data_IF_402434842350
#
_entry.id   IF_402434842350
#
_cell.length_a   1.000
_cell.length_b   1.000
_cell.length_c   1.000
_cell.angle_alpha   90.00
_cell.angle_beta   90.00
_cell.angle_gamma   90.00
#
_symmetry.space_group_name_H-M   'P 1'
#
loop_
_entity.id
_entity.type
_entity.pdbx_description
1 polymer ?
#
# COMPACT_ATOMS: atom_id res chain seq x y z
N UNK A 1 -5.26 5.95 10.29
CA UNK A 1 -4.93 5.74 9.34
C UNK A 1 -2.99 5.50 9.53
N UNK A 2 -2.40 7.10 9.94
CA UNK A 2 -1.47 7.45 10.41
C UNK A 2 -0.65 6.60 10.97
N UNK A 3 -1.44 6.10 12.44
CA UNK A 3 -1.09 5.41 13.49
C UNK A 3 -0.78 3.52 13.27
N UNK A 4 -1.56 3.38 12.12
CA UNK A 4 -1.07 2.25 11.79
C UNK A 4 -0.09 1.92 10.72
N UNK A 5 0.17 2.97 9.96
CA UNK A 5 1.22 3.19 9.21
C UNK A 5 2.17 3.60 9.46
N UNK A 6 2.70 4.22 10.78
CA UNK A 6 3.92 4.07 11.51
C UNK A 6 4.29 3.36 11.97
N UNK A 7 3.22 2.14 13.07
CA UNK A 7 3.48 0.90 13.48
C UNK A 7 3.97 -0.41 12.33
N UNK A 8 3.72 0.24 11.26
CA UNK A 8 3.77 -0.47 10.20
C UNK A 8 5.08 -0.92 9.48
N UNK A 9 5.58 0.46 9.42
CA UNK A 9 6.77 1.07 9.18
C UNK A 9 7.96 0.26 10.14
N UNK A 10 7.28 0.05 11.36
CA UNK A 10 8.40 -0.49 12.53
C UNK A 10 9.22 -1.61 12.04
N UNK A 11 8.50 -2.10 10.96
CA UNK A 11 8.71 -3.64 10.21
C UNK A 11 9.93 -2.67 8.84
N UNK A 12 10.26 -1.73 9.22
CA UNK A 12 10.86 -1.60 7.74
C UNK A 12 12.50 -1.19 7.74
N UNK A 13 13.31 -2.00 7.23
CA UNK A 13 14.70 -2.28 7.71
C UNK A 13 15.03 -3.24 8.15
N UNK A 14 14.17 -4.18 8.99
CA UNK A 14 14.12 -5.41 9.36
C UNK A 14 14.41 -6.64 8.65
N UNK A 15 15.41 -7.63 9.23
CA UNK A 15 15.66 -8.79 8.66
C UNK A 15 14.59 -9.75 8.75
N UNK A 16 14.76 -10.55 8.48
CA UNK A 16 13.51 -12.05 8.26
C UNK A 16 13.35 -12.70 9.86
N UNK A 17 14.64 -13.02 10.45
CA UNK A 17 14.90 -13.33 11.68
C UNK A 17 14.26 -12.39 12.85
N UNK A 18 14.68 -10.84 12.47
CA UNK A 18 13.83 -9.88 13.34
C UNK A 18 12.65 -9.56 13.34
N UNK A 19 11.79 -9.86 11.94
CA UNK A 19 10.60 -9.71 12.01
C UNK A 19 9.77 -11.14 12.68
N UNK A 20 10.41 -12.57 12.71
CA UNK A 20 9.88 -13.12 13.26
C UNK A 20 10.51 -13.69 14.42
N UNK A 21 11.40 -12.88 15.47
CA UNK A 21 11.28 -12.85 16.63
C UNK A 21 10.21 -12.01 17.19
N UNK A 22 9.46 -11.44 16.29
CA UNK A 22 8.27 -10.44 16.94
C UNK A 22 7.17 -11.31 16.50
N UNK A 23 7.29 -12.36 16.09
CA UNK A 23 5.55 -13.18 16.37
C UNK A 23 4.73 -12.88 17.74
N UNK A 24 4.18 -12.69 17.61
CA UNK A 24 2.95 -12.87 18.96
C UNK A 24 2.08 -12.31 18.53
N UNK A 25 0.93 -12.11 19.06
CA UNK A 25 -0.89 -11.89 19.48
C UNK A 25 -1.02 -10.90 18.71
N UNK A 26 -0.27 -9.24 19.17
CA UNK A 26 -0.37 -7.81 18.94
C UNK A 26 0.12 -7.94 17.45
N UNK A 27 1.80 -8.07 16.65
CA UNK A 27 1.77 -7.89 15.63
C UNK A 27 1.36 -8.70 14.49
N UNK A 28 0.63 -10.24 15.03
CA UNK A 28 -0.57 -10.84 13.95
C UNK A 28 -1.80 -10.24 14.11
N UNK A 29 -2.32 -9.39 15.28
CA UNK A 29 -3.38 -8.14 15.19
C UNK A 29 -3.37 -6.90 14.40
N UNK A 30 -1.81 -6.44 14.55
CA UNK A 30 -1.20 -5.29 13.59
C UNK A 30 -1.19 -5.87 12.47
N UNK A 31 -0.51 -7.01 11.78
CA UNK A 31 -0.73 -7.71 10.34
C UNK A 31 -1.99 -7.76 9.61
N UNK A 32 -2.83 -8.41 10.65
CA UNK A 32 -4.37 -8.80 10.69
C UNK A 32 -5.47 -7.13 10.50
N UNK A 33 -5.18 -6.15 10.85
CA UNK A 33 -5.76 -5.02 10.79
C UNK A 33 -5.09 -3.91 9.48
N UNK A 34 -3.80 -4.05 9.46
CA UNK A 34 -3.03 -3.88 8.04
C UNK A 34 -3.58 -4.18 6.70
N UNK A 35 -4.30 -5.42 6.82
CA UNK A 35 -4.88 -6.50 5.41
C UNK A 35 -5.98 -5.75 5.45
N UNK A 36 -6.95 -5.16 6.64
CA UNK A 36 -7.78 -4.71 6.11
C UNK A 36 -8.26 -3.50 5.99
N UNK A 37 -7.39 -2.78 6.51
CA UNK A 37 -7.64 -1.15 6.74
C UNK A 37 -6.66 -0.55 5.61
N UNK A 38 -5.28 -1.18 5.16
CA UNK A 38 -4.23 -0.72 4.23
C UNK A 38 -5.08 -1.65 2.70
N UNK A 39 -5.34 -2.47 2.65
CA UNK A 39 -5.35 -3.22 1.08
C UNK A 39 -7.24 -3.55 1.32
N UNK A 40 -7.68 -3.38 2.06
CA UNK A 40 -9.21 -3.75 2.02
C UNK A 40 -9.46 -4.97 2.10
N UNK A 41 -8.95 -5.74 2.45
CA UNK A 41 -9.24 -7.34 2.58
C UNK A 41 -9.93 -7.77 3.53
N UNK A 42 -11.12 -8.11 3.73
CA UNK A 42 -12.59 -8.55 4.91
C UNK A 42 -11.95 -9.49 5.75
N UNK A 43 -10.83 -10.60 5.08
CA UNK A 43 -11.25 -11.67 5.00
C UNK A 43 -9.99 -11.73 6.93
N UNK A 44 -10.22 -13.19 7.28
CA UNK A 44 -9.92 -13.47 8.49
C UNK A 44 -8.00 -14.08 8.51
N UNK A 45 -7.53 -12.81 8.41
CA UNK A 45 -5.94 -13.03 8.11
C UNK A 45 -4.68 -13.19 9.44
N UNK A 46 -5.62 -13.10 10.81
CA UNK A 46 -4.81 -13.56 11.50
C UNK A 46 -4.50 -14.73 12.02
N UNK A 47 -5.68 -16.11 11.38
CA UNK A 47 -5.03 -17.35 11.72
C UNK A 47 -4.55 -18.04 10.14
N UNK A 48 -3.70 -17.39 9.61
CA UNK A 48 -3.06 -17.54 8.13
C UNK A 48 -1.39 -17.87 8.60
N UNK A 49 -1.15 -17.42 9.72
CA UNK A 49 0.38 -17.66 9.84
C UNK A 49 0.52 -19.06 10.71
N UNK A 50 1.00 -20.22 10.37
CA UNK A 50 0.98 -21.13 11.48
C UNK A 50 2.80 -21.28 11.85
N UNK A 51 3.70 -20.19 11.50
CA UNK A 51 4.73 -19.80 12.29
C UNK A 51 5.28 -18.66 12.06
N UNK A 52 6.34 -18.17 13.19
CA UNK A 52 6.94 -16.82 12.60
C UNK A 52 7.93 -16.87 12.14
N UNK A 53 8.23 -18.29 10.96
CA UNK A 53 8.75 -18.01 9.61
C UNK A 53 7.47 -17.59 8.54
N UNK A 54 6.64 -17.98 8.41
CA UNK A 54 5.42 -17.72 7.55
C UNK A 54 4.98 -16.31 7.78
N UNK A 55 4.54 -15.88 9.07
CA UNK A 55 4.91 -14.35 9.56
C UNK A 55 5.90 -13.84 8.75
N UNK A 56 6.88 -13.59 9.32
CA UNK A 56 7.73 -12.81 8.61
C UNK A 56 7.79 -13.24 6.82
N UNK A 57 7.86 -14.03 5.93
CA UNK A 57 7.71 -13.93 4.93
C UNK A 57 6.67 -12.94 4.29
N UNK A 58 5.33 -13.51 4.90
CA UNK A 58 4.47 -12.47 4.60
C UNK A 58 4.56 -11.01 4.76
N UNK A 59 4.65 -10.78 5.73
CA UNK A 59 5.67 -9.11 5.90
C UNK A 59 6.58 -8.73 4.81
N UNK A 60 7.56 -9.43 4.74
CA UNK A 60 8.56 -9.27 3.67
C UNK A 60 7.87 -9.24 2.31
N UNK A 61 7.10 -10.14 1.94
CA UNK A 61 6.46 -9.91 0.72
C UNK A 61 5.28 -9.07 0.63
N UNK A 62 5.01 -8.32 1.78
CA UNK A 62 3.78 -7.03 1.40
C UNK A 62 4.62 -5.65 2.07
N UNK A 63 5.97 -5.78 2.02
CA UNK A 63 6.66 -4.43 2.31
C UNK A 63 7.51 -4.67 0.62
N UNK A 64 7.56 -5.27 -0.07
CA UNK A 64 8.17 -5.13 -1.68
C UNK A 64 6.91 -5.22 -2.64
N UNK A 65 5.71 -5.60 -1.90
CA UNK A 65 4.71 -5.07 -2.80
C UNK A 65 4.15 -3.95 -2.59
N UNK A 66 4.42 -3.04 -1.73
CA UNK A 66 3.59 -2.16 -1.23
C UNK A 66 5.37 -1.35 -2.02
N UNK A 67 6.25 -1.11 -1.96
CA UNK A 67 7.42 -0.55 -2.58
C UNK A 67 7.00 -0.59 -4.18
N UNK A 68 6.61 -1.84 -4.66
CA UNK A 68 6.53 -1.77 -6.15
C UNK A 68 5.19 -0.88 -6.01
N UNK A 69 3.84 -0.64 -5.90
CA UNK A 69 3.05 0.05 -5.63
C UNK A 69 3.12 1.50 -5.23
N UNK A 70 4.47 1.62 -4.71
CA UNK A 70 4.47 3.31 -4.46
C UNK A 70 5.30 3.68 -5.66
N UNK A 71 6.04 3.08 -5.98
CA UNK A 71 6.75 3.29 -7.60
C UNK A 71 5.81 3.19 -8.64
N UNK A 72 4.89 2.69 -8.84
CA UNK A 72 3.65 2.55 -9.79
C UNK A 72 3.13 4.09 -9.87
N UNK A 73 2.30 4.44 -8.51
CA UNK A 73 1.88 5.76 -7.96
C UNK A 73 2.70 6.62 -8.33
N UNK A 74 4.13 6.95 -7.76
CA UNK A 74 4.67 8.20 -8.42
C UNK A 74 4.81 7.86 -9.93
N UNK A 75 4.96 7.22 -10.75
CA UNK A 75 4.96 6.69 -12.30
C UNK A 75 3.82 7.71 -12.35
N UNK A 76 2.64 6.99 -12.32
CA UNK A 76 1.02 7.37 -12.39
C UNK A 76 1.14 9.41 -12.37
N UNK A 77 1.48 9.41 -11.55
CA UNK A 77 1.43 10.98 -10.97
C UNK A 77 2.44 12.13 -11.66
N UNK A 78 3.55 11.64 -12.08
CA UNK A 78 4.03 11.75 -13.24
C UNK A 78 4.14 11.97 -14.54
N UNK A 79 3.50 10.81 -15.01
CA UNK A 79 2.53 10.88 -16.15
C UNK A 79 1.29 11.86 -16.62
N UNK A 80 0.38 12.01 -15.66
CA UNK A 80 -0.36 12.67 -15.33
C UNK A 80 -0.46 13.68 -15.36
N UNK A 81 0.89 14.26 -14.42
CA UNK A 81 1.64 15.75 -15.17
C UNK A 81 1.82 15.96 -15.86
N UNK A 82 2.87 15.15 -16.93
CA UNK A 82 3.23 15.06 -17.89
C UNK A 82 2.51 15.46 -19.54
N UNK A 83 0.69 14.74 -19.05
CA UNK A 83 -0.25 15.12 -19.70
C UNK A 83 -0.82 16.51 -19.41
N UNK A 84 -0.76 16.80 -18.20
CA UNK A 84 -1.82 17.61 -18.12
C UNK A 84 -0.48 19.24 -18.85
N UNK A 85 0.60 18.96 -18.51
CA UNK A 85 1.43 20.02 -19.07
C UNK A 85 1.15 20.03 -20.63
N UNK A 86 1.16 18.86 -21.09
CA UNK A 86 0.43 19.16 -22.95
C UNK A 86 -0.73 19.60 -23.44
N UNK A 87 -1.29 19.51 -21.69
CA UNK A 87 -2.91 19.90 -22.08
C UNK A 87 -3.96 19.70 -22.40
N UNK A 88 -3.44 18.15 -22.03
CA UNK A 88 -4.14 16.61 -22.50
C UNK A 88 -4.68 16.37 -20.77
N UNK A 89 -5.57 17.11 -20.45
CA UNK A 89 -5.93 17.43 -19.03
C UNK A 89 -7.07 15.88 -19.10
N UNK A 90 -7.89 15.05 -20.09
CA UNK A 90 -8.50 13.96 -20.07
C UNK A 90 -7.40 12.64 -19.88
N UNK A 91 -6.52 12.73 -20.72
CA UNK A 91 -5.05 11.67 -20.54
C UNK A 91 -4.53 11.95 -19.12
N UNK A 92 -4.35 12.91 -18.09
CA UNK A 92 -4.03 12.77 -17.01
C UNK A 92 -5.26 12.08 -16.15
N UNK A 93 -6.27 12.65 -16.19
CA UNK A 93 -7.56 11.86 -15.43
C UNK A 93 -7.30 10.53 -15.67
N UNK A 94 -7.29 10.18 -16.93
CA UNK A 94 -7.23 8.82 -17.62
C UNK A 94 -5.87 8.20 -16.91
N UNK A 95 -5.00 8.14 -16.85
CA UNK A 95 -4.03 7.61 -15.99
C UNK A 95 -3.83 7.55 -14.11
N UNK A 96 -4.49 8.66 -13.56
CA UNK A 96 -4.75 8.04 -12.59
C UNK A 96 -5.95 7.51 -11.73
N UNK A 97 -7.08 7.71 -12.66
CA UNK A 97 -8.31 6.79 -12.83
C UNK A 97 -7.96 5.17 -13.15
N UNK A 98 -7.41 5.10 -14.01
CA UNK A 98 -6.50 3.89 -13.70
C UNK A 98 -5.59 3.24 -13.06
N UNK A 99 -5.06 3.85 -12.47
CA UNK A 99 -3.92 3.30 -11.32
C UNK A 99 -5.19 3.26 -10.28
N UNK A 100 -5.81 4.31 -9.43
CA UNK A 100 -6.89 4.08 -8.63
C UNK A 100 -7.60 2.80 -8.84
N UNK A 101 -8.12 2.43 -9.66
CA UNK A 101 -9.27 0.98 -10.11
C UNK A 101 -8.34 0.07 -10.26
N UNK A 102 -6.58 -0.23 -10.14
CA UNK A 102 -6.08 -1.57 -10.17
C UNK A 102 -5.03 -1.68 -8.78
N UNK A 103 -5.10 -0.53 -8.32
CA UNK A 103 -4.25 -0.67 -6.55
C UNK A 103 -5.01 -1.08 -5.82
N UNK A 104 -4.15 -2.21 -5.06
CA UNK A 104 -4.98 -2.35 -4.05
C UNK A 104 -5.00 -2.20 -2.78
N UNK A 105 -3.91 -0.93 -2.55
CA UNK A 105 -3.13 -0.09 -1.86
C UNK A 105 -4.10 0.74 -0.89
N UNK A 106 -4.96 0.55 -0.50
CA UNK A 106 -6.33 1.95 -0.06
C UNK A 106 -5.74 3.46 -0.11
N UNK A 107 -4.86 3.56 0.45
CA UNK A 107 -3.40 4.44 1.07
C UNK A 107 -3.17 5.19 -0.35
N UNK A 108 -2.34 4.37 -1.59
CA UNK A 108 -2.36 4.68 -2.80
C UNK A 108 -3.18 5.29 -3.16
N UNK A 109 -4.59 4.59 -3.37
CA UNK A 109 -5.82 4.71 -3.92
C UNK A 109 -5.93 6.15 -3.77
N UNK A 110 -5.97 6.54 -2.68
CA UNK A 110 -6.68 7.55 -1.90
C UNK A 110 -5.79 8.90 -2.67
N UNK A 111 -4.22 8.70 -2.54
CA UNK A 111 -3.57 9.54 -2.97
C UNK A 111 -3.74 10.54 -4.41
N UNK A 112 -4.05 9.15 -5.44
CA UNK A 112 -4.78 9.46 -6.79
C UNK A 112 -5.99 10.00 -6.96
N UNK A 113 -6.51 9.45 -6.03
CA UNK A 113 -8.32 10.39 -6.23
C UNK A 113 -7.93 11.94 -5.81
N UNK A 114 -7.47 12.00 -4.83
CA UNK A 114 -6.67 13.23 -4.33
C UNK A 114 -6.36 14.11 -5.68
N UNK A 115 -5.44 13.72 -6.25
CA UNK A 115 -4.89 14.33 -7.38
C UNK A 115 -6.28 14.47 -8.41
N UNK A 116 -6.84 13.72 -8.65
CA UNK A 116 -8.04 13.75 -9.83
C UNK A 116 -9.01 15.17 -9.54
N UNK A 117 -9.12 15.26 -8.19
CA UNK A 117 -10.09 16.06 -7.18
C UNK A 117 -9.26 17.49 -7.70
N UNK A 118 -8.12 17.53 -7.40
CA UNK A 118 -7.44 19.05 -7.61
C UNK A 118 -7.01 18.71 -9.48
N UNK A 119 -6.97 17.89 -10.17
CA UNK A 119 -7.38 18.77 -11.42
C UNK A 119 -9.18 18.88 -12.05
N UNK A 120 -9.45 18.76 -10.82
CA UNK A 120 -11.64 18.99 -11.53
C UNK A 120 -11.52 20.43 -11.42
N UNK A 121 -11.26 21.03 -10.86
CA UNK A 121 -11.05 23.00 -10.57
C UNK A 121 -9.80 23.65 -11.82
#
# INVERSE_FOLDING_TARGET
MDELIERWHQFAGQSKEEIAAQFNEESRSLLAEFFTKGLGETGQQAAKWASAEAFAECVLELRSNEKAWSRHLGNALLQAQDFADDGQVQKAKQALIAFRDTCPWVFFADIAQTQLDNMSD
#
